data_IF_796556711305
#
_entry.id   IF_796556711305
#
_cell.length_a   1.000
_cell.length_b   1.000
_cell.length_c   1.000
_cell.angle_alpha   90.00
_cell.angle_beta   90.00
_cell.angle_gamma   90.00
#
_symmetry.space_group_name_H-M   'P 1'
#
loop_
_entity.id
_entity.type
_entity.pdbx_description
1 polymer ?
#
# COMPACT_ATOMS: atom_id res chain seq x y z
N UNK A 1 -12.66 -6.46 -1.34
CA UNK A 1 -12.25 -5.29 -1.02
C UNK A 1 -12.13 -4.77 0.30
N UNK A 2 -13.52 -4.97 0.56
CA UNK A 2 -14.25 -4.91 1.90
C UNK A 2 -12.85 -5.64 3.35
N UNK A 3 -12.19 -6.85 2.69
CA UNK A 3 -11.17 -7.79 3.55
C UNK A 3 -10.19 -6.76 3.76
N UNK A 4 -9.80 -5.74 2.87
CA UNK A 4 -8.38 -5.03 3.42
C UNK A 4 -8.38 -3.62 4.14
N UNK A 5 -9.47 -2.81 4.11
CA UNK A 5 -9.37 -1.91 5.11
C UNK A 5 -9.79 -2.39 6.79
N UNK A 6 -10.43 -3.71 6.95
CA UNK A 6 -10.83 -4.49 7.87
C UNK A 6 -9.40 -4.96 8.78
N UNK A 7 -8.80 -5.81 7.57
CA UNK A 7 -7.37 -6.12 8.04
C UNK A 7 -6.02 -5.29 8.69
N UNK A 8 -5.97 -3.89 7.95
CA UNK A 8 -5.40 -2.45 8.67
C UNK A 8 -5.43 -2.18 9.49
N UNK A 9 -7.15 -2.01 9.95
CA UNK A 9 -7.71 -1.45 11.00
C UNK A 9 -7.41 -2.61 12.80
N UNK A 10 -7.50 -3.98 12.01
CA UNK A 10 -7.30 -4.97 12.81
C UNK A 10 -5.64 -5.11 13.01
N UNK A 11 -4.84 -5.05 12.51
CA UNK A 11 -3.56 -5.21 12.96
C UNK A 11 -2.77 -4.32 13.75
N UNK A 12 -3.47 -3.17 13.57
CA UNK A 12 -3.51 -1.61 14.44
C UNK A 12 -4.35 -1.42 15.02
N UNK A 13 -4.11 -1.99 15.97
CA UNK A 13 -4.97 -1.62 17.38
C UNK A 13 -4.82 -0.37 18.17
N UNK A 14 -4.01 0.73 17.35
CA UNK A 14 -4.28 2.29 17.95
C UNK A 14 -4.23 3.36 16.76
N UNK A 15 -4.81 2.82 15.30
CA UNK A 15 -5.07 4.24 14.41
C UNK A 15 -6.25 4.12 14.52
N UNK A 16 -6.77 5.25 14.46
CA UNK A 16 -8.30 5.83 14.96
C UNK A 16 -8.85 5.41 13.08
N UNK A 17 -9.82 4.57 12.71
CA UNK A 17 -10.49 4.39 12.32
C UNK A 17 -10.11 5.24 10.55
N UNK A 18 -9.21 4.34 9.98
CA UNK A 18 -8.74 4.74 8.63
C UNK A 18 -9.60 4.37 7.51
N UNK A 19 -10.73 5.30 7.07
CA UNK A 19 -11.44 4.87 6.53
C UNK A 19 -11.25 4.20 4.88
N UNK A 20 -12.12 3.75 3.87
CA UNK A 20 -11.70 3.42 2.36
C UNK A 20 -12.28 4.80 2.03
N UNK A 21 -11.34 4.68 0.58
CA UNK A 21 -11.42 6.17 -0.17
C UNK A 21 -11.36 5.50 -0.81
N UNK A 22 -12.73 6.00 -2.20
CA UNK A 22 -12.84 5.39 -3.42
C UNK A 22 -11.75 6.07 -4.97
N UNK A 23 -11.53 7.05 -4.49
CA UNK A 23 -10.16 7.43 -5.66
C UNK A 23 -9.24 7.21 -5.74
N UNK A 24 -8.59 6.98 -4.03
CA UNK A 24 -7.60 6.41 -3.88
C UNK A 24 -7.28 4.95 -4.34
N UNK A 25 -8.56 3.85 -4.35
CA UNK A 25 -8.69 2.76 -4.80
C UNK A 25 -8.54 2.87 -6.69
N UNK A 26 -9.09 3.94 -6.92
CA UNK A 26 -8.85 4.16 -8.56
C UNK A 26 -7.67 4.34 -9.11
N UNK A 27 -6.78 5.27 -8.49
CA UNK A 27 -5.61 5.58 -8.35
C UNK A 27 -4.98 4.36 -8.82
N UNK A 28 -4.66 3.52 -7.51
CA UNK A 28 -3.99 2.15 -7.02
C UNK A 28 -4.68 1.62 -8.13
N UNK A 29 -5.36 1.23 -9.10
CA UNK A 29 -5.76 0.32 -10.32
C UNK A 29 -5.10 0.76 -11.10
N UNK A 30 -5.28 2.37 -12.12
CA UNK A 30 -4.34 3.12 -13.07
C UNK A 30 -3.42 2.49 -12.73
N UNK A 31 -2.62 3.02 -11.46
CA UNK A 31 -1.10 2.78 -11.66
C UNK A 31 -0.89 1.17 -11.91
N UNK A 32 -1.66 0.29 -11.49
CA UNK A 32 -1.06 -0.98 -11.52
C UNK A 32 -1.45 -1.77 -12.69
N UNK A 33 -2.39 -0.86 -13.40
CA UNK A 33 -2.47 -1.42 -15.05
C UNK A 33 -1.06 -1.35 -15.90
N UNK A 34 -0.22 -0.49 -15.34
CA UNK A 34 1.06 -0.22 -15.87
C UNK A 34 2.13 -1.18 -15.82
N UNK A 35 1.48 -2.35 -14.38
CA UNK A 35 2.38 -3.68 -14.65
C UNK A 35 4.18 -3.12 -14.32
N UNK A 36 4.48 -2.21 -13.64
CA UNK A 36 5.72 -1.59 -12.82
C UNK A 36 6.00 -2.37 -11.87
N UNK A 37 7.60 -2.62 -11.22
CA UNK A 37 7.27 -1.86 -9.85
C UNK A 37 8.48 -0.88 -9.53
N UNK A 38 7.50 0.15 -9.56
CA UNK A 38 8.11 1.44 -10.00
C UNK A 38 6.94 2.18 -8.86
N UNK A 39 7.26 3.50 -7.77
CA UNK A 39 5.77 4.18 -7.36
C UNK A 39 5.25 5.43 -8.45
N UNK A 40 4.17 5.48 -7.79
CA UNK A 40 3.32 6.50 -9.00
C UNK A 40 4.51 8.03 -8.87
N UNK A 41 4.35 8.36 -9.99
CA UNK A 41 5.32 9.73 -10.26
C UNK A 41 4.18 11.11 -9.32
N UNK A 42 3.01 10.77 -9.97
CA UNK A 42 2.03 11.80 -9.24
C UNK A 42 1.28 11.98 -7.85
N UNK A 43 1.96 11.16 -6.61
CA UNK A 43 1.71 11.50 -5.86
C UNK A 43 1.54 12.66 -4.83
N UNK A 44 2.89 13.22 -5.41
CA UNK A 44 2.71 14.92 -4.76
C UNK A 44 2.04 15.97 -5.41
N UNK A 45 1.63 15.77 -6.55
CA UNK A 45 0.85 16.63 -7.44
C UNK A 45 -0.79 16.62 -7.13
N UNK A 46 -1.16 17.25 -6.11
CA UNK A 46 -2.41 17.63 -5.46
C UNK A 46 -3.92 17.68 -7.05
N UNK A 47 -4.65 16.80 -7.23
CA UNK A 47 -5.44 16.96 -8.23
C UNK A 47 -4.79 15.65 -9.70
N UNK A 48 -3.45 15.22 -9.28
CA UNK A 48 -3.25 14.45 -10.12
C UNK A 48 -3.30 12.75 -9.64
N UNK A 49 -3.16 12.14 -8.28
CA UNK A 49 -3.49 11.23 -7.91
C UNK A 49 -4.78 11.34 -7.02
N UNK A 50 -5.53 12.69 -6.49
CA UNK A 50 -6.58 12.68 -5.80
C UNK A 50 -7.06 13.79 -5.73
N UNK A 51 -8.70 14.12 -5.99
CA UNK A 51 -8.91 15.46 -5.80
C UNK A 51 -8.79 16.27 -4.46
N UNK A 52 -8.61 16.08 -3.57
CA UNK A 52 -8.30 16.37 -2.17
C UNK A 52 -7.23 16.38 -1.43
N UNK A 53 -6.38 15.34 -1.57
CA UNK A 53 -5.07 15.04 -0.82
C UNK A 53 -4.09 15.31 -2.20
N UNK A 54 -2.56 16.09 -1.44
CA UNK A 54 -1.32 15.75 -1.80
C UNK A 54 -0.68 14.71 -1.25
N UNK A 55 0.81 14.31 -1.73
CA UNK A 55 1.41 13.75 -0.55
C UNK A 55 0.81 12.41 -0.43
N UNK A 56 0.67 11.82 -1.31
CA UNK A 56 -0.09 10.26 -1.04
C UNK A 56 1.00 9.86 -1.39
N UNK A 57 0.47 8.39 0.37
CA UNK A 57 1.56 7.19 0.88
C UNK A 57 1.26 6.21 -0.14
N UNK A 58 1.98 5.38 -0.46
CA UNK A 58 2.21 4.27 -1.73
C UNK A 58 3.09 3.16 -0.85
N UNK A 59 1.82 1.90 -0.44
CA UNK A 59 2.60 0.64 -0.53
C UNK A 59 2.62 -0.15 -1.60
N UNK A 60 3.51 -1.07 -2.33
CA UNK A 60 3.71 -1.84 -3.44
C UNK A 60 3.64 -3.48 -2.99
N UNK A 61 2.91 -4.69 -3.32
CA UNK A 61 3.15 -5.78 -2.97
C UNK A 61 3.24 -6.21 -4.76
N UNK A 62 4.53 -7.66 -4.78
CA UNK A 62 4.11 -8.06 -5.83
C UNK A 62 4.44 -9.49 -5.77
N UNK A 63 4.01 -10.16 -6.69
CA UNK A 63 4.29 -11.91 -6.32
C UNK A 63 3.64 -12.94 -7.06
N UNK A 64 3.32 -13.76 -7.64
CA UNK A 64 2.60 -14.95 -8.02
C UNK A 64 0.70 -14.62 -7.79
N UNK A 65 0.50 -14.53 -9.02
CA UNK A 65 -1.46 -14.00 -8.58
C UNK A 65 -1.77 -14.93 -8.30
N UNK A 66 -1.75 -16.69 -8.18
CA UNK A 66 -2.27 -17.53 -7.44
C UNK A 66 -1.45 -17.50 -5.86
N UNK A 67 -0.93 -16.80 -5.25
CA UNK A 67 -0.50 -16.80 -3.81
C UNK A 67 -1.06 -15.48 -3.22
N UNK A 68 -1.83 -14.61 -4.25
CA UNK A 68 -2.13 -13.10 -3.19
C UNK A 68 -3.30 -13.74 -3.11
N UNK A 69 -3.23 -12.91 -1.65
CA UNK A 69 -4.43 -12.41 -0.81
C UNK A 69 -4.08 -11.20 -0.48
N UNK A 70 -5.14 -9.81 -0.25
CA UNK A 70 -4.49 -9.16 0.43
C UNK A 70 -4.29 -8.97 2.10
N UNK A 71 -4.46 -10.29 2.52
CA UNK A 71 -4.07 -10.49 3.67
C UNK A 71 -2.51 -11.08 4.08
N UNK A 72 -1.95 -11.56 2.53
CA UNK A 72 -0.67 -12.12 2.78
C UNK A 72 0.20 -10.89 2.44
N UNK A 73 -0.16 -9.91 1.49
CA UNK A 73 0.65 -8.64 1.00
C UNK A 73 0.34 -8.01 2.55
N UNK A 74 -0.33 -7.58 3.00
CA UNK A 74 -0.60 -6.32 4.52
C UNK A 74 0.51 -7.33 5.39
N UNK A 75 0.82 -8.52 5.46
CA UNK A 75 1.22 -9.18 6.72
C UNK A 75 2.74 -9.26 6.53
N UNK A 76 2.91 -9.25 4.71
CA UNK A 76 4.30 -9.07 4.91
C UNK A 76 5.11 -7.78 4.66
N UNK A 77 3.97 -6.31 4.39
CA UNK A 77 4.31 -5.04 4.66
C UNK A 77 4.58 -4.41 6.94
N UNK A 78 3.55 -5.54 7.08
CA UNK A 78 3.46 -5.56 8.47
C UNK A 78 4.96 -6.50 9.24
N UNK A 79 5.62 -7.30 8.63
CA UNK A 79 6.30 -8.20 8.94
C UNK A 79 8.17 -7.49 9.20
N UNK A 80 8.12 -6.22 8.16
CA UNK A 80 8.97 -5.89 8.43
C UNK A 80 9.24 -4.27 9.91
N UNK A 81 8.53 -4.81 11.03
CA UNK A 81 8.49 -4.28 12.03
C UNK A 81 9.71 -4.78 12.40
N UNK A 82 9.89 -6.12 12.28
CA UNK A 82 10.99 -6.94 12.85
C UNK A 82 13.02 -6.22 12.46
N UNK A 83 12.48 -5.29 11.21
CA UNK A 83 13.79 -4.68 10.92
C UNK A 83 13.65 -3.41 11.79
N UNK A 84 12.21 -2.70 12.24
CA UNK A 84 12.37 -1.08 12.81
C UNK A 84 12.66 -0.95 14.12
N UNK A 85 13.12 -0.28 14.52
CA UNK A 85 13.71 -0.08 16.42
C UNK A 85 13.43 1.32 16.66
N UNK A 86 12.34 1.03 17.74
CA UNK A 86 11.47 2.12 18.26
C UNK A 86 12.37 3.26 18.83
N UNK A 87 13.54 2.89 19.29
CA UNK A 87 14.27 3.49 20.44
C UNK A 87 14.96 5.03 19.54
N UNK A 88 15.06 4.33 18.92
CA UNK A 88 16.10 5.44 17.44
C UNK A 88 15.03 5.99 16.71
N UNK A 89 14.20 5.30 16.20
CA UNK A 89 13.24 5.37 14.87
C UNK A 89 13.38 5.48 13.64
N UNK A 90 14.87 3.83 13.65
CA UNK A 90 15.70 3.43 12.58
C UNK A 90 15.09 1.95 12.08
N UNK A 91 15.80 1.79 11.25
CA UNK A 91 15.54 0.69 10.43
C UNK A 91 17.01 -0.03 10.08
N UNK A 92 17.07 -1.26 10.74
CA UNK A 92 18.50 -2.55 9.80
C UNK A 92 18.33 -2.58 8.19
N UNK A 93 17.09 -2.57 7.41
CA UNK A 93 16.73 -2.33 6.49
C UNK A 93 15.50 -1.55 5.82
N UNK A 94 14.91 -2.01 4.71
CA UNK A 94 13.91 -1.15 4.29
C UNK A 94 12.97 -1.58 5.41
N UNK A 95 12.27 -0.80 5.63
CA UNK A 95 10.79 -0.93 6.54
C UNK A 95 9.63 0.18 6.42
N UNK A 96 9.88 0.43 5.06
CA UNK A 96 9.30 1.59 4.47
C UNK A 96 7.85 1.18 4.31
N UNK A 97 7.30 0.29 4.28
CA UNK A 97 5.89 -0.62 4.08
C UNK A 97 5.34 -0.40 5.40
N UNK A 98 6.15 -0.84 6.73
CA UNK A 98 5.48 -1.24 7.80
C UNK A 98 5.05 0.23 8.31
N UNK A 99 6.25 1.03 8.10
CA UNK A 99 6.07 2.57 8.67
C UNK A 99 4.55 3.51 8.02
N UNK A 100 4.65 3.28 6.45
CA UNK A 100 3.31 3.96 6.11
C UNK A 100 1.69 2.61 6.78
N UNK A 101 2.19 1.50 7.21
CA UNK A 101 0.90 1.03 7.94
C UNK A 101 0.43 1.84 9.04
N UNK A 102 1.71 1.89 10.28
CA UNK A 102 1.47 2.32 11.46
C UNK A 102 1.49 4.00 11.51
N UNK A 103 1.36 4.81 10.36
CA UNK A 103 1.49 5.96 9.85
C UNK A 103 0.11 6.73 10.53
N UNK A 104 0.22 7.49 11.60
CA UNK A 104 -0.61 7.81 12.59
C UNK A 104 -1.83 8.95 11.62
N UNK A 105 -1.28 9.90 10.95
CA UNK A 105 -1.54 10.88 9.88
C UNK A 105 -2.74 9.96 8.81
N UNK A 106 -2.07 8.95 8.37
CA UNK A 106 -3.04 8.40 7.21
C UNK A 106 -4.10 7.88 7.71
N UNK A 107 -5.51 8.66 7.45
CA UNK A 107 -6.62 8.14 8.30
C UNK A 107 -7.64 7.77 6.51
N UNK A 108 -7.07 7.98 5.46
CA UNK A 108 -7.79 7.04 4.11
C UNK A 108 -6.85 6.23 3.70
N UNK A 109 -7.69 5.25 2.76
CA UNK A 109 -6.66 4.28 2.43
C UNK A 109 -7.59 3.77 1.07
N UNK A 110 -7.05 3.17 -0.23
CA UNK A 110 -8.23 3.10 -1.10
C UNK A 110 -6.62 2.24 -1.51
N UNK A 111 -6.64 0.70 -1.88
CA UNK A 111 -6.46 -0.16 -2.35
C UNK A 111 -7.05 -0.90 -3.85
N UNK A 112 -5.86 -2.00 -4.56
CA UNK A 112 -6.31 -2.29 -5.68
C UNK A 112 -5.29 -3.44 -6.20
N UNK A 113 -5.93 -4.40 -6.47
CA UNK A 113 -4.73 -5.58 -7.00
C UNK A 113 -5.39 -5.80 -9.00
N UNK A 114 -4.10 -5.94 -9.73
CA UNK A 114 -4.20 -6.05 -10.62
C UNK A 114 -3.37 -7.44 -11.67
N UNK A 115 -4.04 -7.96 -12.30
CA UNK A 115 -3.00 -9.19 -12.78
C UNK A 115 -2.42 -8.54 -14.14
N UNK A 116 -1.02 -8.67 -14.18
CA UNK A 116 0.25 -8.81 -15.02
C UNK A 116 0.46 -9.75 -15.53
N UNK A 117 0.37 -9.97 -17.01
CA UNK A 117 1.08 -11.08 -17.67
C UNK A 117 2.75 -11.36 -17.45
N UNK A 118 3.02 -10.34 -17.24
CA UNK A 118 4.90 -10.55 -16.46
C UNK A 118 4.67 -9.50 -15.63
N UNK A 119 5.46 -9.57 -14.53
CA UNK A 119 6.45 -8.31 -13.83
C UNK A 119 7.59 -8.62 -13.57
N UNK A 120 8.58 -7.98 -13.68
CA UNK A 120 10.27 -8.83 -14.16
C UNK A 120 10.40 -9.77 -14.59
N UNK A 121 10.51 -10.64 -13.40
CA UNK A 121 10.78 -12.38 -13.70
C UNK A 121 9.66 -12.72 -13.32
N UNK A 122 8.58 -12.68 -13.34
CA UNK A 122 7.53 -13.01 -12.92
C UNK A 122 6.50 -13.26 -13.67
N UNK A 123 6.17 -14.90 -13.96
CA UNK A 123 5.15 -14.68 -15.41
C UNK A 123 3.70 -14.79 -14.23
N UNK A 124 2.47 -14.53 -14.82
CA UNK A 124 1.30 -14.49 -13.81
C UNK A 124 0.93 -13.61 -12.33
N UNK A 125 1.77 -12.55 -12.57
CA UNK A 125 1.71 -12.22 -11.47
C UNK A 125 0.57 -10.85 -11.11
N UNK A 126 0.65 -10.83 -9.72
CA UNK A 126 -0.46 -10.30 -9.24
C UNK A 126 0.50 -8.50 -9.11
N UNK A 127 0.03 -7.59 -8.99
CA UNK A 127 0.61 -6.51 -8.33
C UNK A 127 -0.77 -5.69 -7.42
N UNK A 128 -0.16 -5.31 -6.49
CA UNK A 128 -1.31 -4.84 -5.27
C UNK A 128 -0.91 -3.58 -4.63
N UNK A 129 -1.46 -2.33 -4.86
CA UNK A 129 -1.02 -1.21 -4.26
C UNK A 129 -2.38 -1.09 -3.54
N UNK A 130 -1.97 0.15 -2.68
CA UNK A 130 -2.65 0.71 -1.09
C UNK A 130 -1.95 2.40 -1.56
N UNK A 131 -2.60 2.87 -1.60
CA UNK A 131 -2.42 4.59 -1.28
C UNK A 131 -3.18 4.83 -0.06
N UNK A 132 -2.54 5.70 0.63
CA UNK A 132 -3.25 5.80 1.58
C UNK A 132 -2.78 7.83 1.78
N UNK A 133 -3.92 8.53 2.78
CA UNK A 133 -4.32 9.52 2.74
C UNK A 133 -4.29 10.51 4.03
N UNK A 134 -4.07 11.72 4.37
CA UNK A 134 -2.43 12.12 3.67
C UNK A 134 -1.59 10.74 4.02
N UNK A 135 -0.53 10.55 2.97
CA UNK A 135 0.67 10.34 2.93
C UNK A 135 1.74 10.27 4.59
#
# INVERSE_FOLDING_TARGET
>A
MYHCHIFITKILHRAETRTWDVALSRTARAWGKRCVLEHNVYLEELNMAHPKFNGIGENMWAGPENEFTPSVAIRSWFAERKKYTFENNSCSGDCSHYLQLVWDRSHKVGCAVTPCSKLGYIRHAAIFICNYAPG
#
